data_IF_922126330988
#
_entry.id   IF_922126330988
#
_cell.length_a   1.000
_cell.length_b   1.000
_cell.length_c   1.000
_cell.angle_alpha   90.00
_cell.angle_beta   90.00
_cell.angle_gamma   90.00
#
_symmetry.space_group_name_H-M   'P 1'
#
loop_
_entity.id
_entity.type
_entity.pdbx_description
1 polymer ?
#
# COMPACT_ATOMS: atom_id res chain seq x y z
N UNK A 1 16.57 -24.42 -5.46
CA UNK A 1 16.81 -23.73 -5.48
C UNK A 1 16.36 -23.19 -5.27
N UNK A 2 16.00 -23.17 -4.94
CA UNK A 2 15.79 -22.55 -4.45
C UNK A 2 15.69 -21.38 -4.61
N UNK A 3 16.10 -20.93 -4.93
CA UNK A 3 15.39 -20.45 -5.42
C UNK A 3 13.96 -19.86 -5.14
N UNK A 4 14.17 -20.05 -5.18
CA UNK A 4 12.29 -19.78 -4.76
C UNK A 4 12.29 -19.37 -3.02
N UNK A 5 13.46 -18.86 -2.74
CA UNK A 5 13.45 -17.83 -1.48
C UNK A 5 13.04 -16.84 -2.07
N UNK A 6 11.81 -16.38 -2.16
CA UNK A 6 11.67 -14.88 -2.70
C UNK A 6 12.12 -13.95 -1.68
N UNK A 7 12.77 -13.19 -1.57
CA UNK A 7 13.23 -12.26 -0.47
C UNK A 7 11.78 -11.33 -0.37
N UNK A 8 10.81 -11.59 0.50
CA UNK A 8 10.10 -10.54 1.00
C UNK A 8 9.76 -9.37 0.41
N UNK A 9 11.53 -9.10 1.67
CA UNK A 9 11.32 -7.45 1.80
C UNK A 9 12.28 -7.11 1.06
N UNK A 10 12.89 -7.39 0.16
CA UNK A 10 13.28 -6.92 -1.17
C UNK A 10 12.62 -6.76 -2.14
N UNK A 11 11.40 -7.58 -2.69
CA UNK A 11 10.17 -7.63 -3.36
C UNK A 11 9.50 -5.68 -2.50
N UNK A 12 9.24 -5.86 -1.43
CA UNK A 12 8.75 -4.83 -1.09
C UNK A 12 9.16 -3.09 -0.97
N UNK A 13 11.00 -3.39 -0.83
CA UNK A 13 11.68 -2.61 -0.90
C UNK A 13 11.39 -2.27 -3.01
N UNK A 14 11.53 -3.24 -3.72
CA UNK A 14 11.45 -2.90 -4.92
C UNK A 14 10.14 -1.87 -5.06
N UNK A 15 9.29 -2.65 -4.79
CA UNK A 15 7.14 -1.45 -5.29
C UNK A 15 7.61 -0.44 -4.51
N UNK A 16 8.25 0.12 -3.33
CA UNK A 16 8.22 1.27 -2.65
C UNK A 16 8.70 2.11 -3.63
N UNK A 17 10.31 1.55 -4.39
CA UNK A 17 10.90 2.59 -4.87
C UNK A 17 9.62 2.92 -6.00
N UNK A 18 9.46 1.67 -6.64
CA UNK A 18 8.42 2.00 -8.18
C UNK A 18 7.60 2.88 -7.93
N UNK A 19 6.66 2.87 -6.96
CA UNK A 19 5.43 3.41 -6.51
C UNK A 19 6.08 5.05 -6.00
N UNK A 20 7.07 4.87 -5.23
CA UNK A 20 7.69 6.68 -4.93
C UNK A 20 8.09 7.10 -5.74
N UNK A 21 8.97 6.78 -7.28
CA UNK A 21 9.22 7.07 -8.10
C UNK A 21 8.39 7.89 -9.04
N UNK A 22 7.24 6.87 -9.08
CA UNK A 22 6.30 6.86 -10.43
C UNK A 22 5.23 8.30 -9.73
N UNK A 23 5.01 8.11 -8.47
CA UNK A 23 4.09 9.29 -8.24
C UNK A 23 5.10 10.21 -7.48
N UNK A 24 5.93 10.60 -7.35
CA UNK A 24 6.92 11.36 -6.52
C UNK A 24 6.61 11.70 -5.46
N UNK A 25 6.17 10.68 -4.21
CA UNK A 25 5.65 10.92 -3.39
C UNK A 25 6.27 9.82 -2.39
N UNK A 26 6.37 9.93 -0.77
CA UNK A 26 6.64 9.29 0.33
C UNK A 26 4.92 8.57 0.77
N UNK A 27 4.06 9.33 0.81
CA UNK A 27 3.21 9.31 1.18
C UNK A 27 1.96 9.45 0.11
N UNK A 28 0.73 8.72 0.49
CA UNK A 28 -0.02 8.60 -0.59
C UNK A 28 -1.38 9.10 0.11
N UNK A 29 -2.24 9.83 -0.63
CA UNK A 29 -3.54 10.19 -0.15
C UNK A 29 -4.50 9.59 -0.75
N UNK A 30 -5.81 10.33 -0.57
CA UNK A 30 -7.08 9.68 -1.17
C UNK A 30 -6.71 9.33 -2.80
N UNK A 31 -6.80 10.56 -3.48
CA UNK A 31 -6.42 10.49 -5.17
C UNK A 31 -5.33 9.67 -5.62
N UNK A 32 -4.03 9.46 -4.49
CA UNK A 32 -2.93 8.43 -5.25
C UNK A 32 -3.37 7.04 -5.11
N UNK A 33 -4.23 7.28 -4.10
CA UNK A 33 -5.10 5.53 -4.06
C UNK A 33 -5.77 5.39 -4.77
N UNK A 34 -6.79 5.91 -5.20
CA UNK A 34 -8.04 5.85 -6.26
C UNK A 34 -7.03 5.69 -7.45
N UNK A 35 -5.99 6.54 -7.84
CA UNK A 35 -5.44 6.09 -8.69
C UNK A 35 -4.26 4.72 -9.15
N UNK A 36 -3.95 4.59 -8.15
CA UNK A 36 -3.00 2.96 -8.32
C UNK A 36 -4.24 1.76 -7.65
N UNK A 37 -4.93 1.88 -7.18
CA UNK A 37 -5.91 0.61 -7.06
C UNK A 37 -7.05 0.81 -8.18
N UNK A 38 -7.35 1.52 -8.26
CA UNK A 38 -8.40 1.65 -9.29
C UNK A 38 -10.05 1.53 -8.95
N UNK A 39 -9.67 1.82 -7.85
CA UNK A 39 -10.82 1.76 -6.62
C UNK A 39 -12.20 2.74 -7.15
N UNK A 40 -13.18 3.02 -6.77
CA UNK A 40 -13.70 3.79 -6.44
C UNK A 40 -13.58 5.11 -5.32
N UNK A 41 -13.77 6.36 -5.39
CA UNK A 41 -13.68 7.23 -4.62
C UNK A 41 -14.50 6.99 -2.93
N UNK A 42 -15.17 6.38 -2.98
CA UNK A 42 -16.09 6.06 -1.78
C UNK A 42 -15.40 4.53 -1.00
N UNK A 43 -15.00 4.09 -2.12
CA UNK A 43 -14.36 2.94 -1.57
C UNK A 43 -13.08 3.23 -0.97
N UNK A 44 -12.18 3.83 -1.71
CA UNK A 44 -10.73 4.52 -1.07
C UNK A 44 -11.19 5.18 0.44
N UNK A 45 -12.40 5.79 0.34
CA UNK A 45 -12.74 6.40 1.76
C UNK A 45 -12.78 5.45 2.90
N UNK A 46 -13.84 4.37 2.42
CA UNK A 46 -13.69 3.59 3.25
C UNK A 46 -12.33 2.70 3.61
N UNK A 47 -11.33 2.51 2.83
CA UNK A 47 -10.16 1.80 3.45
C UNK A 47 -9.62 2.67 3.61
N UNK A 48 -9.25 3.97 3.74
CA UNK A 48 -8.87 5.10 4.84
C UNK A 48 -8.89 5.43 6.52
N UNK A 49 -10.48 4.82 6.32
CA UNK A 49 -11.34 4.37 7.73
C UNK A 49 -10.83 2.84 8.11
N UNK A 50 -10.54 2.20 7.41
CA UNK A 50 -10.75 0.86 8.22
C UNK A 50 -9.27 0.60 9.07
N UNK A 51 -9.74 0.09 10.40
CA UNK A 51 -8.78 -0.22 11.30
C UNK A 51 -7.42 -0.84 10.96
N UNK A 52 -7.89 -2.03 10.35
CA UNK A 52 -6.62 -2.62 9.96
C UNK A 52 -5.46 -2.13 8.43
N UNK A 53 -5.97 -0.86 7.91
CA UNK A 53 -5.56 -0.15 7.21
C UNK A 53 -4.16 0.94 7.96
N UNK A 54 -3.05 0.70 7.62
CA UNK A 54 -1.90 1.79 8.23
C UNK A 54 -1.79 3.10 8.07
N UNK A 55 -2.85 3.84 8.45
CA UNK A 55 -3.00 5.54 7.74
C UNK A 55 -2.26 6.17 8.93
N UNK A 56 -1.89 7.74 8.46
CA UNK A 56 -1.36 8.36 9.66
C UNK A 56 -1.79 9.80 9.25
N UNK A 57 -2.16 10.19 10.32
CA UNK A 57 -3.00 11.52 10.00
C UNK A 57 -2.22 12.67 10.08
N UNK A 58 -2.43 13.35 9.07
CA UNK A 58 -1.08 14.69 8.59
C UNK A 58 -2.30 15.41 9.03
N UNK A 59 -2.27 16.47 9.95
CA UNK A 59 -3.13 17.80 10.11
C UNK A 59 -4.69 17.11 9.87
N UNK A 60 -5.36 17.41 8.79
CA UNK A 60 -7.18 17.76 8.95
C UNK A 60 -6.65 16.05 7.84
N UNK A 61 -5.98 15.41 7.23
CA UNK A 61 -5.49 14.37 6.03
C UNK A 61 -5.27 12.93 6.64
N UNK A 62 -6.00 12.27 6.01
CA UNK A 62 -4.97 10.83 6.49
C UNK A 62 -4.51 10.52 5.10
N UNK A 63 -3.44 10.10 5.35
CA UNK A 63 -2.67 9.63 4.46
C UNK A 63 -1.74 7.98 4.82
N UNK A 64 -1.28 7.56 3.99
CA UNK A 64 -0.15 6.12 4.19
C UNK A 64 0.98 6.18 3.52
N UNK A 65 2.04 5.83 4.29
CA UNK A 65 3.23 5.85 3.29
C UNK A 65 3.15 4.92 2.30
N UNK A 66 4.08 4.85 1.41
CA UNK A 66 3.96 3.90 0.54
C UNK A 66 4.38 2.40 1.27
N UNK A 67 5.27 2.32 1.58
CA UNK A 67 6.36 1.19 2.34
C UNK A 67 4.87 0.57 2.96
N UNK A 68 3.97 1.29 3.76
CA UNK A 68 2.69 1.05 4.94
C UNK A 68 2.29 0.74 3.90
N UNK A 69 1.63 0.99 2.84
CA UNK A 69 0.78 0.34 1.82
C UNK A 69 1.44 -0.55 0.91
N UNK A 70 2.36 -1.02 0.23
CA UNK A 70 2.71 -2.01 -0.26
C UNK A 70 2.86 -2.99 1.27
N UNK A 71 3.60 -2.75 2.50
CA UNK A 71 3.46 -3.92 3.25
C UNK A 71 2.16 -4.83 3.93
N UNK A 72 1.13 -3.39 3.78
CA UNK A 72 -0.61 -4.26 3.97
C UNK A 72 -0.74 -5.05 2.74
N UNK A 73 -0.17 -4.42 1.56
CA UNK A 73 -1.12 -5.36 0.09
C UNK A 73 -0.56 -6.90 0.20
N UNK A 74 0.85 -6.86 0.25
CA UNK A 74 1.68 -8.17 0.28
C UNK A 74 1.27 -8.90 1.80
N UNK A 75 0.77 -8.37 2.70
CA UNK A 75 0.01 -9.18 3.79
C UNK A 75 -1.50 -9.80 3.49
N UNK A 76 -2.32 -9.09 2.84
CA UNK A 76 -3.33 -9.69 2.70
C UNK A 76 -3.75 -10.23 1.30
N UNK A 77 -2.40 -10.45 0.46
CA UNK A 77 -2.21 -11.30 -0.88
C UNK A 77 -1.95 -12.46 0.05
N UNK A 78 -1.26 -12.77 1.38
CA UNK A 78 -0.99 -13.87 1.86
C UNK A 78 -2.06 -14.29 2.52
N UNK A 79 -2.68 -13.32 2.89
CA UNK A 79 -4.14 -13.89 3.52
C UNK A 79 -5.02 -14.73 2.44
N UNK A 80 -5.26 -14.28 1.36
CA UNK A 80 -6.17 -14.92 0.41
C UNK A 80 -5.61 -15.73 -0.32
N UNK A 81 -4.15 -15.68 -0.43
CA UNK A 81 -3.90 -17.23 -0.95
C UNK A 81 -3.93 -18.13 0.15
N UNK A 82 -3.72 -17.92 1.34
CA UNK A 82 -4.02 -18.91 2.31
C UNK A 82 -5.64 -19.38 2.64
N UNK A 83 -6.44 -18.50 2.33
CA UNK A 83 -7.66 -18.76 2.67
C UNK A 83 -8.52 -19.53 1.34
#
# INVERSE_FOLDING_TARGET
MNNQNIDINNLIQTEVERISTKYNKDFLDCEDLIKITGLGRDNVRNLLRSKDFPTTKVGKRQVVSVLNFVAWLTMKNSEVANG
#
